data_IF_760308483512
#
_entry.id   IF_760308483512
#
_cell.length_a   1.000
_cell.length_b   1.000
_cell.length_c   1.000
_cell.angle_alpha   90.00
_cell.angle_beta   90.00
_cell.angle_gamma   90.00
#
_symmetry.space_group_name_H-M   'P 1'
#
loop_
_entity.id
_entity.type
_entity.pdbx_description
1 polymer ?
#
# COMPACT_ATOMS: atom_id res chain seq x y z
N UNK A 1 22.13 30.58 -29.95
CA UNK A 1 21.96 29.53 -29.15
C UNK A 1 21.40 29.38 -27.88
N UNK A 2 20.26 28.34 -28.06
CA UNK A 2 19.16 28.01 -27.43
C UNK A 2 19.56 27.01 -26.66
N UNK A 3 19.47 27.30 -25.29
CA UNK A 3 19.30 26.33 -23.81
C UNK A 3 17.93 25.34 -23.99
N UNK A 4 18.21 24.51 -24.17
CA UNK A 4 17.04 23.62 -23.98
C UNK A 4 17.30 23.27 -22.52
N UNK A 5 16.43 23.69 -21.66
CA UNK A 5 15.89 22.77 -20.18
C UNK A 5 15.20 21.74 -20.67
N UNK A 6 15.99 20.60 -20.13
CA UNK A 6 15.98 19.12 -20.14
C UNK A 6 14.81 19.44 -18.56
N UNK A 7 14.13 20.13 -18.32
CA UNK A 7 13.24 19.53 -17.15
C UNK A 7 13.10 18.47 -16.76
N UNK A 8 12.77 17.16 -16.27
CA UNK A 8 12.54 16.09 -15.76
C UNK A 8 11.02 16.44 -15.12
N UNK A 9 10.51 15.79 -15.76
CA UNK A 9 9.08 16.04 -15.83
C UNK A 9 9.10 14.53 -14.40
N UNK A 10 9.17 14.83 -13.43
CA UNK A 10 8.65 13.98 -12.30
C UNK A 10 7.01 13.38 -12.98
N UNK A 11 6.63 11.74 -13.42
CA UNK A 11 5.14 11.72 -14.04
C UNK A 11 4.63 11.35 -12.83
N UNK A 12 3.28 12.04 -12.60
CA UNK A 12 2.80 11.87 -11.80
C UNK A 12 1.62 10.20 -11.64
N UNK A 13 1.56 9.53 -10.94
CA UNK A 13 1.37 8.01 -10.76
C UNK A 13 -0.16 8.45 -11.33
N UNK A 14 -0.62 7.35 -12.32
CA UNK A 14 -2.55 7.58 -12.97
C UNK A 14 -3.03 7.37 -11.67
N UNK A 15 -4.30 7.97 -11.62
CA UNK A 15 -4.81 7.86 -10.59
C UNK A 15 -5.64 7.11 -10.25
N UNK A 16 -5.77 6.64 -8.63
CA UNK A 16 -5.90 5.44 -8.03
C UNK A 16 -7.72 5.46 -7.89
N UNK A 17 -8.21 4.86 -8.73
CA UNK A 17 -9.83 4.42 -8.28
C UNK A 17 -10.08 3.30 -7.26
N UNK A 18 -11.24 4.37 -6.74
CA UNK A 18 -12.09 3.53 -5.69
C UNK A 18 -12.87 1.91 -6.20
N UNK A 19 -12.33 1.18 -5.61
CA UNK A 19 -12.74 -0.44 -6.29
C UNK A 19 -11.95 -0.77 -7.19
N UNK A 20 -10.78 -0.27 -7.48
CA UNK A 20 -10.25 -0.59 -8.55
C UNK A 20 -9.04 -1.57 -8.06
N UNK A 21 -8.46 -2.88 -8.71
CA UNK A 21 -6.88 -2.84 -8.10
C UNK A 21 -5.82 -2.10 -8.74
N UNK A 22 -4.77 -2.28 -8.23
CA UNK A 22 -3.49 -1.43 -8.12
C UNK A 22 -2.97 -1.98 -7.69
N UNK A 23 -1.49 -1.47 -7.97
CA UNK A 23 -0.06 -2.09 -7.04
C UNK A 23 0.85 -0.43 -7.04
N UNK A 24 1.01 -0.30 -5.86
CA UNK A 24 1.66 0.86 -5.57
C UNK A 24 3.34 0.26 -4.69
N UNK A 25 4.03 0.87 -4.99
CA UNK A 25 5.64 0.92 -4.40
C UNK A 25 5.37 2.27 -3.12
N UNK A 26 6.36 1.89 -1.91
CA UNK A 26 6.16 3.01 -0.70
C UNK A 26 7.67 2.18 -0.12
N UNK A 27 7.60 3.48 0.86
CA UNK A 27 8.25 3.04 1.95
C UNK A 27 7.43 3.29 3.10
N UNK A 28 7.03 2.15 4.09
CA UNK A 28 6.81 2.23 5.55
C UNK A 28 6.96 3.23 6.12
N UNK A 29 5.94 3.88 6.69
CA UNK A 29 5.92 4.68 7.24
C UNK A 29 5.27 4.73 9.30
N UNK A 30 4.42 3.49 9.23
CA UNK A 30 3.89 3.27 10.56
C UNK A 30 3.39 2.17 10.16
N UNK A 31 3.64 1.06 11.13
CA UNK A 31 2.24 -0.22 11.28
C UNK A 31 1.92 -0.47 12.84
N UNK A 32 0.32 -0.32 12.54
CA UNK A 32 -0.48 -0.22 13.66
C UNK A 32 -1.17 -1.04 13.51
N UNK A 33 -0.94 -2.23 14.18
CA UNK A 33 -1.85 -3.82 14.94
C UNK A 33 -2.97 -3.53 15.77
N UNK A 34 -2.85 -2.87 17.07
CA UNK A 34 -3.74 -2.80 17.94
C UNK A 34 -5.17 -2.94 17.78
N UNK A 35 -5.62 -2.48 16.28
CA UNK A 35 -6.99 -2.47 15.72
C UNK A 35 -7.61 -4.23 16.22
N UNK A 36 -6.36 -4.81 15.07
CA UNK A 36 -7.09 -6.43 15.54
C UNK A 36 -7.23 -7.04 16.89
N UNK A 37 -6.52 -6.59 17.55
CA UNK A 37 -7.51 -6.87 19.24
C UNK A 37 -8.95 -7.01 18.94
N UNK A 38 -9.82 -6.12 18.17
CA UNK A 38 -11.08 -5.79 18.41
C UNK A 38 -11.21 -5.78 17.31
N UNK A 39 -10.67 -7.10 16.57
CA UNK A 39 -11.30 -8.06 15.14
C UNK A 39 -11.41 -6.45 13.84
N UNK A 40 -10.56 -5.56 14.11
CA UNK A 40 -10.38 -4.49 13.28
C UNK A 40 -9.17 -4.89 12.21
N UNK A 41 -9.32 -3.48 11.18
CA UNK A 41 -8.05 -4.28 10.21
C UNK A 41 -6.34 -3.21 11.05
N UNK A 42 -5.69 -3.90 11.12
CA UNK A 42 -4.44 -3.65 11.29
C UNK A 42 -3.72 -2.33 9.58
N UNK A 43 -3.48 -1.68 10.20
CA UNK A 43 -3.16 -0.57 9.25
C UNK A 43 -1.50 -0.43 8.96
N UNK A 44 -0.87 -0.14 7.58
CA UNK A 44 0.55 0.17 7.39
C UNK A 44 0.26 1.07 6.57
N UNK A 45 0.49 2.20 7.06
CA UNK A 45 0.77 3.39 6.23
C UNK A 45 2.26 3.16 5.37
N UNK A 46 2.43 3.71 4.28
CA UNK A 46 3.05 3.70 3.26
C UNK A 46 3.59 4.86 2.26
N UNK A 47 4.41 5.64 2.58
CA UNK A 47 5.16 7.00 1.92
C UNK A 47 5.38 6.11 0.14
N UNK A 48 4.07 6.87 -0.78
CA UNK A 48 3.90 6.32 -1.83
C UNK A 48 4.81 7.82 -3.13
N UNK A 49 5.07 7.25 -3.86
CA UNK A 49 5.54 8.56 -4.81
C UNK A 49 4.40 8.51 -5.07
N UNK A 50 3.95 9.65 -5.71
CA UNK A 50 2.94 10.10 -6.51
C UNK A 50 1.28 9.99 -6.05
N UNK A 51 1.69 9.62 -5.12
CA UNK A 51 -0.17 8.91 -4.21
C UNK A 51 0.20 9.61 -2.78
N UNK A 52 1.11 10.14 -1.95
CA UNK A 52 0.63 10.39 -1.04
C UNK A 52 1.04 9.36 0.11
N UNK A 53 0.77 9.57 1.00
CA UNK A 53 0.32 8.59 2.22
C UNK A 53 -0.59 7.71 2.35
N UNK A 54 -0.78 6.36 1.70
CA UNK A 54 -1.66 5.41 1.70
C UNK A 54 -1.40 4.19 3.11
N UNK A 55 -3.06 4.44 3.09
CA UNK A 55 -3.44 3.13 4.19
C UNK A 55 -3.78 1.81 3.65
N UNK A 56 -2.64 0.93 3.69
CA UNK A 56 -2.79 -0.16 3.99
C UNK A 56 -3.46 -1.10 4.71
N UNK A 57 -4.30 -1.51 4.65
CA UNK A 57 -5.60 -2.32 5.61
C UNK A 57 -5.28 -3.73 5.40
N UNK A 58 -5.23 -4.21 6.39
CA UNK A 58 -4.68 -6.13 6.51
C UNK A 58 -5.67 -6.39 7.63
N UNK A 59 -6.97 -7.59 7.44
CA UNK A 59 -7.96 -7.80 8.07
C UNK A 59 -7.34 -8.32 9.26
N UNK A 60 -7.77 -8.34 10.23
CA UNK A 60 -7.74 -9.39 11.62
C UNK A 60 -7.63 -11.56 11.27
N UNK A 61 -9.21 -11.51 10.60
CA UNK A 61 -9.50 -12.54 10.10
C UNK A 61 -9.18 -13.27 8.74
N UNK A 62 -7.89 -13.34 8.73
CA UNK A 62 -7.06 -13.90 7.98
C UNK A 62 -7.84 -14.64 6.87
N UNK A 63 -8.31 -16.04 7.74
CA UNK A 63 -9.07 -16.89 7.03
C UNK A 63 -10.26 -16.70 6.77
N UNK A 64 -11.25 -15.24 6.39
CA UNK A 64 -12.13 -14.72 5.57
C UNK A 64 -11.37 -14.45 4.24
N UNK A 65 -10.13 -14.27 3.49
CA UNK A 65 -9.62 -13.55 3.16
C UNK A 65 -9.41 -14.45 1.84
N UNK A 66 -9.42 -14.26 0.42
CA UNK A 66 -9.08 -14.91 -0.74
C UNK A 66 -7.24 -14.67 -0.61
N UNK A 67 -6.66 -13.55 0.07
CA UNK A 67 -5.10 -13.77 -0.29
C UNK A 67 -4.49 -13.98 0.38
N UNK A 68 -2.93 -14.62 0.77
CA UNK A 68 -2.19 -15.33 1.63
C UNK A 68 -2.11 -14.19 2.95
N UNK A 69 -2.00 -14.59 4.34
CA UNK A 69 -1.72 -13.51 5.35
C UNK A 69 -0.69 -12.96 4.97
N UNK A 70 -0.54 -11.29 5.37
CA UNK A 70 0.78 -11.06 5.39
C UNK A 70 1.46 -11.04 6.62
N UNK A 71 3.15 -11.28 6.02
CA UNK A 71 3.54 -11.26 7.53
C UNK A 71 4.28 -9.98 7.89
N UNK A 72 2.77 -9.39 8.40
CA UNK A 72 3.39 -7.96 9.04
C UNK A 72 4.84 -7.98 10.54
N UNK A 73 5.04 -8.84 11.09
CA UNK A 73 6.25 -8.68 11.97
C UNK A 73 7.41 -8.89 11.16
N UNK A 74 7.47 -8.79 9.72
CA UNK A 74 8.86 -8.90 9.24
C UNK A 74 9.10 -7.47 8.58
N UNK A 75 7.51 -6.91 8.67
CA UNK A 75 7.01 -5.01 8.09
C UNK A 75 8.28 -4.02 9.32
N UNK A 76 8.65 -3.28 8.61
CA UNK A 76 9.68 -2.27 9.39
C UNK A 76 9.36 -0.63 8.85
N UNK A 77 9.27 0.49 9.77
CA UNK A 77 9.50 1.68 9.62
C UNK A 77 10.82 1.62 8.66
N UNK A 78 10.92 2.63 7.34
CA UNK A 78 11.77 2.94 6.59
C UNK A 78 11.92 1.35 5.70
N UNK A 79 11.14 0.63 5.66
CA UNK A 79 11.59 -0.23 4.78
C UNK A 79 10.58 0.04 3.35
N UNK A 80 11.13 -0.15 2.63
CA UNK A 80 10.51 -0.18 0.83
C UNK A 80 9.65 -1.42 0.66
N UNK A 81 8.33 -1.42 0.15
CA UNK A 81 7.66 -2.25 0.35
C UNK A 81 6.61 -2.18 -1.18
N UNK A 82 5.87 -2.71 -1.53
CA UNK A 82 4.85 -3.08 -2.72
C UNK A 82 3.23 -3.51 -2.32
N UNK A 83 2.49 -2.68 -2.11
CA UNK A 83 1.41 -3.41 -1.59
C UNK A 83 0.40 -3.64 -3.28
N UNK A 84 -0.02 -5.03 -3.38
CA UNK A 84 -1.26 -4.62 -4.35
C UNK A 84 -2.30 -5.25 -3.85
N UNK A 85 -3.81 -4.57 -3.98
CA UNK A 85 -4.90 -4.64 -3.65
C UNK A 85 -6.14 -3.45 -4.23
N UNK A 86 -7.28 -4.18 -3.46
CA UNK A 86 -8.35 -3.18 -4.00
C UNK A 86 -8.06 -1.58 -3.53
N UNK A 87 -8.53 -0.80 -4.45
CA UNK A 87 -8.38 0.74 -3.70
C UNK A 87 -9.65 0.82 -3.21
N UNK A 88 -9.65 1.50 -1.64
CA UNK A 88 -10.64 2.01 -0.75
C UNK A 88 -11.03 3.64 -1.30
N UNK A 89 -11.19 3.89 0.13
CA UNK A 89 -11.67 5.35 -0.05
C UNK A 89 -10.13 5.98 -0.46
N UNK A 90 -10.05 7.65 -0.46
CA UNK A 90 -9.18 8.25 -0.57
C UNK A 90 -7.86 7.82 -0.28
N UNK A 91 -6.72 7.34 -0.56
CA UNK A 91 -5.56 7.04 0.20
C UNK A 91 -5.66 5.96 0.99
N UNK A 92 -6.54 5.07 0.68
CA UNK A 92 -6.99 3.69 1.20
C UNK A 92 -6.86 2.41 0.32
N UNK A 93 -6.31 1.31 0.67
CA UNK A 93 -5.91 0.03 -0.25
C UNK A 93 -5.91 -1.07 0.84
N UNK A 94 -7.07 -1.86 0.58
CA UNK A 94 -7.45 -3.52 1.21
C UNK A 94 -7.16 -4.42 1.08
N UNK A 95 -6.03 -5.35 1.57
CA UNK A 95 -5.27 -6.59 1.13
C UNK A 95 -5.76 -7.27 1.48
N UNK A 96 -7.14 -8.04 0.90
CA UNK A 96 -7.50 -9.20 1.48
C UNK A 96 -8.92 -10.27 0.16
N UNK A 97 -9.09 -9.54 -0.79
CA UNK A 97 -10.41 -9.24 -1.54
C UNK A 97 -9.77 -10.22 -3.11
N UNK A 98 -8.81 -10.37 -3.65
CA UNK A 98 -8.22 -11.13 -4.45
C UNK A 98 -6.83 -12.10 -4.23
N UNK A 99 -6.52 -13.59 -4.63
CA UNK A 99 -5.84 -14.16 -4.43
C UNK A 99 -4.09 -13.38 -4.75
N UNK A 100 -4.09 -12.27 -5.68
CA UNK A 100 -2.97 -11.58 -6.22
C UNK A 100 -2.38 -10.50 -4.80
N UNK A 101 -3.23 -10.31 -3.89
CA UNK A 101 -3.37 -8.72 -2.88
C UNK A 101 -1.89 -9.88 -2.13
N UNK A 102 -1.11 -8.75 -1.74
CA UNK A 102 -0.04 -8.79 -1.22
C UNK A 102 0.36 -7.21 -0.66
N UNK A 103 1.27 -7.18 0.50
CA UNK A 103 2.43 -6.49 0.75
C UNK A 103 3.34 -6.96 0.99
N UNK A 104 4.45 -6.61 0.32
CA UNK A 104 5.60 -7.32 0.42
C UNK A 104 6.96 -6.59 0.28
N UNK A 105 8.31 -6.96 1.09
CA UNK A 105 9.21 -6.17 0.50
C UNK A 105 9.72 -6.12 -0.63
N UNK A 106 10.65 -4.99 -1.30
CA UNK A 106 11.44 -4.82 -2.22
C UNK A 106 12.46 -4.28 -2.33
N UNK A 107 13.64 -4.91 -2.79
CA UNK A 107 15.00 -5.07 -3.00
C UNK A 107 15.25 -3.65 -3.63
#
# INVERSE_FOLDING_TARGET
>A
MALAVAGCATTAGAPLAAGAQAAVEGTVVSVDTQPWTYDGHAVVEIDTRGHGRMAVHLPARWNLCKAPPVEVEALAVGMPVRAVGTVGAEGEMMVCESETHRLVPVD
#
